data_IF_039248229068
#
_entry.id   IF_039248229068
#
_cell.length_a   1.000
_cell.length_b   1.000
_cell.length_c   1.000
_cell.angle_alpha   90.00
_cell.angle_beta   90.00
_cell.angle_gamma   90.00
#
_symmetry.space_group_name_H-M   'P 1'
#
loop_
_entity.id
_entity.type
_entity.pdbx_description
1 polymer ?
#
# COMPACT_ATOMS: atom_id res chain seq x y z
N UNK A 1 -13.88 5.71 -22.61
CA UNK A 1 -13.14 4.37 -22.32
C UNK A 1 -12.82 4.42 -21.05
N UNK A 2 -13.36 3.79 -19.80
CA UNK A 2 -12.72 4.20 -18.63
C UNK A 2 -11.53 3.36 -18.27
N UNK A 3 -10.71 3.44 -17.32
CA UNK A 3 -9.47 2.64 -16.80
C UNK A 3 -9.79 1.25 -16.60
N UNK A 4 -11.01 1.66 -15.98
CA UNK A 4 -11.40 -0.20 -15.35
C UNK A 4 -11.80 -1.06 -16.68
N UNK A 5 -12.09 -0.45 -17.67
CA UNK A 5 -13.19 -1.38 -18.73
C UNK A 5 -11.56 -1.35 -19.61
N UNK A 6 -10.20 -0.91 -19.59
CA UNK A 6 -9.45 -1.14 -20.52
C UNK A 6 -8.24 -2.23 -19.70
N UNK A 7 -8.41 -1.97 -18.68
CA UNK A 7 -7.35 -3.61 -17.64
C UNK A 7 -8.10 -4.33 -17.79
N UNK A 8 -9.79 -4.73 -17.65
CA UNK A 8 -10.75 -5.90 -17.96
C UNK A 8 -10.25 -6.31 -19.22
N UNK A 9 -10.26 -6.12 -20.21
CA UNK A 9 -9.89 -6.16 -21.14
C UNK A 9 -8.51 -6.50 -21.39
N UNK A 10 -7.13 -6.23 -20.89
CA UNK A 10 -5.75 -6.32 -21.38
C UNK A 10 -6.05 -8.19 -20.05
N UNK A 11 -6.76 -7.75 -18.71
CA UNK A 11 -6.76 -9.39 -18.32
C UNK A 11 -7.42 -10.25 -18.75
N UNK A 12 -8.57 -10.05 -19.70
CA UNK A 12 -9.20 -11.26 -20.38
C UNK A 12 -8.16 -11.39 -22.10
N UNK A 13 -7.35 -10.31 -22.24
CA UNK A 13 -6.25 -10.69 -23.63
C UNK A 13 -5.88 -11.65 -23.43
N UNK A 14 -4.73 -11.48 -21.52
CA UNK A 14 -3.66 -12.44 -21.24
C UNK A 14 -4.14 -13.51 -20.39
N UNK A 15 -5.63 -13.75 -20.61
CA UNK A 15 -5.84 -14.64 -19.81
C UNK A 15 -5.54 -15.07 -18.52
N UNK A 16 -5.96 -14.18 -17.57
CA UNK A 16 -5.68 -13.82 -16.23
C UNK A 16 -7.00 -13.34 -15.28
N UNK A 17 -8.20 -13.73 -15.72
CA UNK A 17 -9.64 -13.86 -15.09
C UNK A 17 -9.48 -14.27 -13.56
N UNK A 18 -8.80 -15.63 -14.07
CA UNK A 18 -8.93 -16.86 -12.76
C UNK A 18 -8.04 -15.69 -11.24
N UNK A 19 -7.14 -15.23 -11.74
CA UNK A 19 -5.92 -14.54 -10.78
C UNK A 19 -6.37 -12.94 -10.46
N UNK A 20 -6.72 -12.50 -11.28
CA UNK A 20 -7.15 -10.53 -11.04
C UNK A 20 -8.27 -10.37 -11.03
N UNK A 21 -8.65 -9.85 -10.13
CA UNK A 21 -9.95 -9.17 -9.70
C UNK A 21 -10.01 -7.26 -9.59
N UNK A 22 -10.60 -6.71 -10.29
CA UNK A 22 -10.25 -5.31 -10.97
C UNK A 22 -11.73 -4.99 -9.62
N UNK A 23 -11.47 -4.16 -8.60
CA UNK A 23 -12.27 -3.21 -8.03
C UNK A 23 -12.38 -1.70 -8.25
N UNK A 24 -14.14 -1.70 -8.68
CA UNK A 24 -13.93 -0.27 -9.12
C UNK A 24 -14.79 0.33 -7.92
N UNK A 25 -14.04 0.84 -7.43
CA UNK A 25 -14.17 1.58 -6.09
C UNK A 25 -13.61 2.83 -5.23
N UNK A 26 -14.06 3.50 -4.41
CA UNK A 26 -13.28 4.57 -3.34
C UNK A 26 -11.29 3.56 -2.71
N UNK A 27 -10.85 3.50 -3.14
CA UNK A 27 -9.70 3.06 -2.53
C UNK A 27 -9.36 2.89 -1.35
N UNK A 28 -9.80 3.98 -0.47
CA UNK A 28 -10.15 4.19 0.92
C UNK A 28 -11.12 3.46 1.72
N UNK A 29 -12.37 2.90 0.98
CA UNK A 29 -13.07 1.86 1.46
C UNK A 29 -12.72 0.20 1.46
N UNK A 30 -11.84 -0.04 0.35
CA UNK A 30 -11.46 -1.29 0.09
C UNK A 30 -10.96 -2.15 1.34
N UNK A 31 -11.24 -3.25 1.41
CA UNK A 31 -10.63 -4.39 3.01
C UNK A 31 -9.01 -4.30 2.53
N UNK A 32 -7.93 -4.28 2.91
CA UNK A 32 -6.97 -4.87 2.91
C UNK A 32 -6.72 -6.13 3.25
N UNK A 33 -6.89 -6.63 4.45
CA UNK A 33 -6.19 -6.79 5.64
C UNK A 33 -6.07 -8.94 4.88
N UNK A 34 -6.54 -9.08 3.93
CA UNK A 34 -5.79 -10.20 3.50
C UNK A 34 -4.80 -9.77 2.65
N UNK A 35 -4.06 -8.58 2.10
CA UNK A 35 -3.14 -8.23 0.96
C UNK A 35 -1.24 -8.72 1.69
N UNK A 36 -0.87 -9.19 1.51
CA UNK A 36 0.23 -10.01 1.58
C UNK A 36 1.63 -8.85 1.51
N UNK A 37 0.87 -8.08 0.26
CA UNK A 37 1.87 -7.22 -0.31
C UNK A 37 0.78 -6.08 -0.71
N UNK A 38 1.44 -4.84 -0.62
CA UNK A 38 0.48 -3.97 -1.59
C UNK A 38 1.63 -2.77 -2.41
N UNK A 39 1.37 -2.21 -3.28
CA UNK A 39 2.26 -1.51 -4.04
C UNK A 39 1.19 -0.64 -4.52
N UNK A 40 1.77 1.13 -4.38
CA UNK A 40 1.54 2.24 -4.41
C UNK A 40 2.67 2.95 -5.28
N UNK A 41 1.48 3.90 -6.53
CA UNK A 41 2.00 4.54 -6.76
C UNK A 41 1.41 5.56 -7.11
N UNK A 42 1.19 6.67 -6.02
CA UNK A 42 0.43 8.06 -5.89
C UNK A 42 1.25 8.99 -5.31
N UNK A 43 0.87 10.29 -5.19
CA UNK A 43 1.34 11.52 -4.60
C UNK A 43 1.38 11.34 -3.14
N UNK A 44 2.32 12.12 -2.50
CA UNK A 44 2.94 12.46 -1.27
C UNK A 44 1.50 12.31 -0.63
N UNK A 45 0.38 13.01 -0.66
CA UNK A 45 -0.61 13.38 -0.46
C UNK A 45 -1.39 12.23 0.28
N UNK A 46 -1.77 11.54 -0.33
CA UNK A 46 -2.22 10.37 -0.68
C UNK A 46 -1.93 9.38 -0.22
N UNK A 47 -0.56 9.29 -0.21
CA UNK A 47 0.19 8.16 0.88
C UNK A 47 -0.19 8.54 2.20
N UNK A 48 0.42 9.54 2.82
CA UNK A 48 0.09 10.22 3.80
C UNK A 48 -1.41 9.60 4.34
N UNK A 49 -2.26 10.02 3.81
CA UNK A 49 -3.62 9.47 3.46
C UNK A 49 -3.90 8.14 3.77
N UNK A 50 -3.20 7.60 3.35
CA UNK A 50 -3.54 5.66 3.01
C UNK A 50 -2.84 5.01 4.08
N UNK A 51 -1.74 5.97 4.67
CA UNK A 51 -0.61 5.41 6.13
C UNK A 51 -2.02 4.85 7.24
N UNK A 52 -2.48 5.74 7.71
CA UNK A 52 -3.73 5.12 8.64
C UNK A 52 -4.58 3.85 8.21
N UNK A 53 -4.97 3.88 6.89
CA UNK A 53 -5.80 2.65 6.55
C UNK A 53 -4.77 1.66 6.13
N UNK A 54 -3.79 1.69 6.07
CA UNK A 54 -2.19 0.35 5.90
C UNK A 54 -2.17 0.39 7.41
N UNK A 55 -1.32 1.19 8.72
CA UNK A 55 -1.34 0.79 9.39
C UNK A 55 -2.66 0.08 10.50
N UNK A 56 -3.79 -0.12 10.23
CA UNK A 56 -4.85 -0.52 10.63
C UNK A 56 -5.27 -2.11 10.19
N UNK A 57 -5.54 -2.11 8.99
CA UNK A 57 -5.60 -3.07 8.32
C UNK A 57 -4.84 -4.33 7.71
N UNK A 58 -3.31 -3.89 7.43
CA UNK A 58 -2.25 -4.55 7.07
C UNK A 58 -2.05 -5.41 8.65
N UNK A 59 -1.51 -6.96 8.36
CA UNK A 59 -1.16 -8.00 9.34
C UNK A 59 0.77 -7.66 9.07
N UNK A 60 1.33 -7.30 10.35
CA UNK A 60 2.33 -7.95 10.49
C UNK A 60 3.10 -8.63 9.42
N UNK A 61 4.08 -8.14 8.94
CA UNK A 61 5.06 -9.19 7.83
C UNK A 61 4.76 -8.53 6.50
N UNK A 62 3.44 -8.15 6.44
CA UNK A 62 2.87 -7.66 4.70
C UNK A 62 3.92 -6.79 4.12
N UNK A 63 4.39 -6.46 3.47
CA UNK A 63 4.74 -5.72 2.51
C UNK A 63 4.27 -4.76 1.70
N UNK A 64 5.44 -3.51 1.94
CA UNK A 64 4.51 -2.07 0.79
C UNK A 64 5.47 -1.48 0.57
N UNK A 65 4.91 -1.51 -0.61
CA UNK A 65 6.20 -0.96 -2.06
C UNK A 65 5.62 0.83 -2.00
N UNK A 66 6.30 1.59 -2.45
CA UNK A 66 6.10 2.99 -2.51
C UNK A 66 6.60 3.55 -3.88
N UNK A 67 6.14 4.05 -5.13
CA UNK A 67 6.93 4.51 -6.01
C UNK A 67 7.02 5.78 -5.82
N UNK A 68 8.78 6.84 -5.85
CA UNK A 68 8.87 8.00 -5.97
C UNK A 68 8.94 9.06 -4.71
N UNK A 69 7.33 8.57 -3.81
CA UNK A 69 7.14 9.05 -2.76
C UNK A 69 6.85 8.39 -1.57
N UNK A 70 7.66 8.72 -0.56
CA UNK A 70 7.88 7.86 0.44
C UNK A 70 6.40 7.77 1.12
N UNK A 71 6.64 6.68 2.19
CA UNK A 71 4.73 6.72 3.35
C UNK A 71 5.60 7.72 4.97
N UNK A 72 5.89 8.54 5.23
CA UNK A 72 5.80 9.95 5.84
C UNK A 72 5.54 8.95 7.30
N UNK A 73 7.20 8.97 7.68
CA UNK A 73 7.64 8.65 9.49
C UNK A 73 7.54 7.03 9.41
N UNK A 74 7.30 6.18 7.87
CA UNK A 74 8.13 4.73 7.98
C UNK A 74 9.56 4.96 7.61
N UNK A 75 10.19 3.62 8.06
CA UNK A 75 11.47 3.86 7.68
C UNK A 75 11.16 2.35 6.76
N UNK A 76 11.96 2.51 5.56
CA UNK A 76 12.11 1.79 4.46
C UNK A 76 13.26 0.53 4.87
N UNK A 77 12.73 -0.73 4.41
CA UNK A 77 13.81 -1.74 4.62
C UNK A 77 14.68 -1.90 3.78
N UNK A 78 14.57 -1.55 2.35
CA UNK A 78 14.68 -1.44 1.44
C UNK A 78 14.67 0.06 0.46
N UNK A 79 15.72 0.76 -0.41
CA UNK A 79 15.39 1.73 -0.75
C UNK A 79 16.64 1.91 -2.22
N UNK A 80 15.40 1.66 -3.78
CA UNK A 80 16.73 1.92 -4.85
C UNK A 80 16.06 2.52 -5.58
N UNK A 81 16.82 3.21 -6.76
CA UNK A 81 16.39 3.83 -7.77
C UNK A 81 16.76 3.43 -8.78
N UNK A 82 15.49 3.08 -9.52
CA UNK A 82 15.42 2.40 -11.15
C UNK A 82 15.43 2.85 -11.98
N UNK A 83 16.02 2.74 -13.17
CA UNK A 83 15.73 3.28 -14.48
C UNK A 83 14.79 2.95 -15.10
N UNK A 84 13.73 4.46 -15.46
CA UNK A 84 12.48 3.80 -16.27
C UNK A 84 12.63 3.17 -17.36
N UNK A 85 11.67 1.85 -17.65
CA UNK A 85 11.53 1.18 -19.30
C UNK A 85 11.66 2.15 -20.17
N UNK A 86 11.42 1.87 -21.47
CA UNK A 86 12.09 2.25 -22.73
C UNK A 86 11.30 3.66 -23.05
N UNK A 87 10.40 3.63 -22.60
CA UNK A 87 9.61 5.31 -22.93
C UNK A 87 10.21 6.66 -22.20
N UNK A 88 11.21 6.05 -20.92
CA UNK A 88 10.91 7.17 -20.16
C UNK A 88 12.77 7.67 -19.77
N UNK A 89 13.37 7.84 -19.85
CA UNK A 89 15.19 8.52 -19.30
C UNK A 89 14.65 8.63 -17.89
N UNK A 90 13.67 8.67 -17.28
CA UNK A 90 13.44 8.99 -16.26
C UNK A 90 13.95 8.01 -15.11
N UNK A 91 14.56 8.47 -13.66
CA UNK A 91 14.53 7.42 -12.84
C UNK A 91 13.37 7.47 -11.83
N UNK A 92 13.12 6.29 -11.20
CA UNK A 92 12.06 5.94 -10.47
C UNK A 92 12.74 5.50 -8.48
N UNK A 93 12.07 6.11 -7.68
CA UNK A 93 12.62 5.70 -6.62
C UNK A 93 12.02 4.55 -5.53
N UNK A 94 11.98 3.60 -5.81
CA UNK A 94 11.34 2.25 -4.93
C UNK A 94 11.51 2.44 -3.32
N UNK A 95 10.50 2.21 -2.98
CA UNK A 95 10.73 2.53 -1.46
C UNK A 95 10.14 1.49 -0.90
N UNK A 96 10.63 0.44 0.16
CA UNK A 96 9.80 -1.10 0.53
C UNK A 96 9.87 -0.79 1.84
N UNK A 97 8.59 -1.41 2.58
CA UNK A 97 8.51 -1.22 3.87
C UNK A 97 8.21 -2.71 4.41
N UNK A 98 7.74 -3.16 5.47
CA UNK A 98 7.56 -4.01 6.34
C UNK A 98 6.45 -4.38 7.76
N UNK A 99 5.33 -4.13 7.16
CA UNK A 99 4.68 -3.94 8.56
C UNK A 99 5.10 -4.75 9.87
N UNK A 100 5.15 -3.74 11.09
CA UNK A 100 5.61 -4.58 12.20
C UNK A 100 4.99 -4.72 12.98
N UNK A 101 4.66 -6.02 14.05
CA UNK A 101 3.63 -6.11 14.72
C UNK A 101 3.44 -5.26 16.00
N UNK A 102 2.08 -4.51 15.55
CA UNK A 102 1.68 -3.50 16.43
C UNK A 102 1.99 -3.94 17.91
N UNK A 103 3.04 -3.03 18.26
CA UNK A 103 3.52 -3.04 19.66
C UNK A 103 1.86 -2.78 20.64
N UNK A 104 0.63 -3.65 20.74
CA UNK A 104 -0.27 -3.66 21.38
C UNK A 104 -0.38 -2.19 22.10
N UNK A 105 -1.27 -0.75 21.83
CA UNK A 105 -1.16 0.03 22.58
C UNK A 105 -1.72 -0.53 24.46
N UNK A 106 -0.67 -0.47 25.50
CA UNK A 106 -0.78 -1.37 26.53
C UNK A 106 -2.53 -0.79 27.38
N UNK A 107 -3.25 -1.73 26.97
CA UNK A 107 -4.33 -1.07 27.91
C UNK A 107 -4.17 -0.63 29.13
N UNK A 108 -4.15 1.17 29.17
CA UNK A 108 -3.88 1.66 30.49
C UNK A 108 -5.20 0.73 31.81
N UNK A 109 -4.38 -0.01 32.36
CA UNK A 109 -5.28 -0.67 33.17
C UNK A 109 -5.57 0.59 34.41
N UNK A 110 -6.56 0.81 34.64
CA UNK A 110 -6.66 1.82 35.37
C UNK A 110 -6.28 2.22 36.55
N UNK A 111 -5.78 3.92 36.47
CA UNK A 111 -5.20 4.27 38.15
C UNK A 111 -7.17 4.42 38.68
N UNK A 112 -7.76 4.16 39.70
CA UNK A 112 -8.79 4.28 40.48
C UNK A 112 -7.23 4.94 41.40
N UNK A 113 -7.37 6.32 41.60
CA UNK A 113 -6.90 6.75 42.81
C UNK A 113 -8.31 7.12 44.11
N UNK A 114 -8.86 6.17 44.60
CA UNK A 114 -9.48 6.62 45.87
C UNK A 114 -9.23 7.85 46.37
N UNK A 115 -10.43 8.71 46.52
CA UNK A 115 -10.22 9.66 47.47
C UNK A 115 -11.83 10.12 47.89
#
# INVERSE_FOLDING_TARGET
RSLVEETLRRVRKEKLEEQVQIIHDDMFKVNLSDATVVTSYQLKSINMALKPMLEDQLKPGTRVIAIDFPIQGWKPVFVEKVKGGWHNKRYYTIYVYVIKPHIAKRPMLGFEVMK
#
